data_IF_255566224830
#
_entry.id   IF_255566224830
#
_cell.length_a   1.000
_cell.length_b   1.000
_cell.length_c   1.000
_cell.angle_alpha   90.00
_cell.angle_beta   90.00
_cell.angle_gamma   90.00
#
_symmetry.space_group_name_H-M   'P 1'
#
loop_
_entity.id
_entity.type
_entity.pdbx_description
1 polymer ?
#
# COMPACT_ATOMS: atom_id res chain seq x y z
N UNK A 1 -25.81 24.25 13.95
CA UNK A 1 -24.44 24.62 14.94
C UNK A 1 -23.77 24.04 14.78
N UNK A 2 -22.34 23.69 13.62
CA UNK A 2 -21.14 23.22 13.29
C UNK A 2 -20.50 22.90 14.79
N UNK A 3 -20.15 21.65 14.96
CA UNK A 3 -19.59 21.26 15.80
C UNK A 3 -18.21 20.63 15.23
N UNK A 4 -17.57 21.81 15.36
CA UNK A 4 -16.04 21.44 14.27
C UNK A 4 -14.99 20.18 14.75
N UNK A 5 -14.60 19.35 14.89
CA UNK A 5 -13.95 18.34 15.43
C UNK A 5 -12.85 19.09 15.97
N UNK A 6 -12.36 19.10 17.18
CA UNK A 6 -11.19 19.58 17.80
C UNK A 6 -10.17 18.43 17.40
N UNK A 7 -9.25 18.54 16.29
CA UNK A 7 -8.30 17.31 15.84
C UNK A 7 -6.69 17.47 16.61
N UNK A 8 -6.67 17.49 17.95
CA UNK A 8 -5.90 18.08 18.64
C UNK A 8 -4.45 17.11 18.31
N UNK A 9 -3.70 18.20 18.26
CA UNK A 9 -2.44 17.48 18.04
C UNK A 9 -1.55 16.87 18.85
N UNK A 10 -1.77 15.37 19.27
CA UNK A 10 -1.18 14.41 19.70
C UNK A 10 0.32 14.48 19.53
N UNK A 11 1.40 14.99 20.16
CA UNK A 11 2.90 14.41 20.20
C UNK A 11 2.94 12.87 19.82
N UNK A 12 2.88 11.87 18.81
CA UNK A 12 3.43 10.96 18.22
C UNK A 12 4.98 10.19 19.19
N UNK A 13 5.78 10.94 19.45
CA UNK A 13 6.72 10.75 20.29
C UNK A 13 6.77 10.83 21.42
N UNK A 14 5.89 11.76 22.42
CA UNK A 14 5.66 11.79 23.90
C UNK A 14 4.54 11.87 24.65
N UNK A 15 3.30 12.11 23.85
CA UNK A 15 1.91 11.81 23.95
C UNK A 15 1.39 13.19 24.45
N UNK A 16 2.21 14.03 24.56
CA UNK A 16 2.00 15.60 24.49
C UNK A 16 1.28 16.09 23.65
N UNK A 17 -0.34 16.50 24.27
CA UNK A 17 -1.34 17.47 23.57
C UNK A 17 -0.85 18.65 23.36
N UNK A 18 -0.86 19.07 21.74
CA UNK A 18 -0.50 20.25 21.50
C UNK A 18 -1.53 21.21 21.05
N UNK A 19 -1.42 22.58 20.59
CA UNK A 19 -2.56 23.45 20.28
C UNK A 19 -2.23 23.26 18.50
N UNK A 20 -3.45 23.35 18.01
CA UNK A 20 -3.76 23.33 16.77
C UNK A 20 -2.94 23.94 15.68
N UNK A 21 -2.22 24.91 16.09
CA UNK A 21 -1.41 25.87 15.60
C UNK A 21 0.28 25.51 15.45
N UNK A 22 0.48 24.56 16.19
CA UNK A 22 1.69 24.34 16.57
C UNK A 22 2.43 23.05 15.17
N UNK A 23 3.81 23.69 14.69
CA UNK A 23 4.07 22.35 13.78
C UNK A 23 4.81 21.11 14.69
N UNK A 24 5.56 21.62 16.28
CA UNK A 24 6.26 21.41 16.61
C UNK A 24 5.66 21.12 17.85
N UNK A 25 6.26 19.74 18.92
CA UNK A 25 5.72 19.72 20.09
C UNK A 25 6.69 20.43 20.56
N UNK A 26 5.20 21.00 22.12
CA UNK A 26 6.10 22.07 23.31
C UNK A 26 6.76 21.41 23.90
N UNK A 27 6.55 20.00 24.22
CA UNK A 27 7.42 19.36 25.16
C UNK A 27 8.58 18.70 24.44
N UNK A 28 8.60 18.52 23.77
CA UNK A 28 10.02 16.99 22.90
C UNK A 28 10.66 18.48 21.95
N UNK A 29 9.86 18.99 21.20
CA UNK A 29 10.71 19.39 20.24
C UNK A 29 10.32 18.21 18.50
N UNK A 30 9.49 17.49 18.64
CA UNK A 30 9.32 16.53 17.48
C UNK A 30 8.74 17.64 16.98
N UNK A 31 8.35 17.06 15.20
CA UNK A 31 7.76 17.23 14.02
C UNK A 31 6.32 16.77 14.26
N UNK A 32 5.32 17.60 14.59
CA UNK A 32 3.98 17.03 14.70
C UNK A 32 3.63 16.56 13.40
N UNK A 33 2.78 15.45 13.27
CA UNK A 33 2.37 14.64 12.37
C UNK A 33 1.02 16.39 11.25
N UNK A 34 0.92 16.11 10.32
CA UNK A 34 0.04 17.24 10.01
C UNK A 34 -1.08 16.52 9.27
N UNK A 35 -1.86 16.13 10.50
CA UNK A 35 -3.34 15.46 10.15
C UNK A 35 -4.13 16.43 9.77
N UNK A 36 -3.62 16.43 8.47
CA UNK A 36 -5.39 16.62 7.56
C UNK A 36 -5.83 15.93 7.50
N UNK A 37 -7.17 16.01 8.05
CA UNK A 37 -8.74 14.96 7.81
C UNK A 37 -8.70 14.59 6.52
N UNK A 38 -8.03 15.03 5.46
CA UNK A 38 -8.05 14.03 4.33
C UNK A 38 -6.60 12.77 4.44
N UNK A 39 -5.96 12.65 5.20
CA UNK A 39 -4.92 11.49 5.36
C UNK A 39 -5.42 10.10 4.80
N UNK A 40 -6.53 9.93 4.77
CA UNK A 40 -7.07 8.62 4.50
C UNK A 40 -6.83 8.18 3.53
N UNK A 41 -7.74 9.01 1.98
CA UNK A 41 -8.36 9.37 0.97
C UNK A 41 -6.89 9.33 -0.14
N UNK A 42 -6.05 9.90 -0.07
CA UNK A 42 -4.53 10.08 -1.20
C UNK A 42 -3.50 8.58 -0.74
N UNK A 43 -3.85 8.26 0.49
CA UNK A 43 -3.30 6.90 1.12
C UNK A 43 -4.59 5.76 -0.21
N UNK A 44 -5.81 5.71 0.17
CA UNK A 44 -5.82 4.68 -0.90
C UNK A 44 -6.04 4.91 -2.28
N UNK A 45 -5.61 6.23 -2.92
CA UNK A 45 -5.66 6.86 -3.95
C UNK A 45 -4.32 6.20 -4.51
N UNK A 46 -3.12 6.02 -3.81
CA UNK A 46 -1.76 5.89 -3.99
C UNK A 46 -2.18 4.67 -4.10
N UNK A 47 -2.26 3.52 -3.51
CA UNK A 47 -2.18 2.34 -3.37
C UNK A 47 -3.11 1.70 -4.44
N UNK A 48 -3.87 1.92 -5.33
CA UNK A 48 -4.79 1.62 -6.12
C UNK A 48 -4.37 2.57 -7.42
N UNK A 49 -3.71 3.02 -7.46
CA UNK A 49 -2.85 3.61 -8.75
C UNK A 49 -1.63 2.75 -9.10
N UNK A 50 -1.18 2.05 -7.93
CA UNK A 50 -0.02 0.89 -8.81
C UNK A 50 -0.26 0.06 -9.24
N UNK A 51 -2.08 -0.90 -8.63
CA UNK A 51 -2.50 -1.58 -9.35
C UNK A 51 -3.12 -0.90 -10.72
N UNK A 52 -3.62 0.07 -11.15
CA UNK A 52 -3.50 0.66 -12.23
C UNK A 52 -2.72 0.98 -13.20
N UNK A 53 -1.65 1.43 -12.64
CA UNK A 53 -0.30 1.73 -13.39
C UNK A 53 -0.17 0.03 -14.11
N UNK A 54 0.41 -0.81 -13.23
CA UNK A 54 0.69 -2.15 -13.77
C UNK A 54 -0.31 -2.93 -14.46
N UNK A 55 -1.76 -2.74 -14.64
CA UNK A 55 -2.66 -3.39 -15.18
C UNK A 55 -2.30 -2.97 -16.95
N UNK A 56 -2.20 -1.11 -16.50
CA UNK A 56 -2.23 -0.57 -18.03
C UNK A 56 -0.46 -1.35 -18.59
N UNK A 57 -0.18 -1.06 -18.11
CA UNK A 57 1.37 -1.61 -18.59
C UNK A 57 1.42 -2.90 -18.96
N UNK A 58 0.62 -3.97 -18.26
CA UNK A 58 0.75 -5.40 -19.13
C UNK A 58 -0.44 -5.23 -19.97
N UNK A 59 -1.17 -4.39 -20.09
CA UNK A 59 -2.06 -4.53 -22.02
C UNK A 59 -1.08 -4.01 -22.50
N UNK A 60 -0.58 -2.29 -22.09
CA UNK A 60 0.74 -1.91 -23.19
C UNK A 60 1.52 -2.95 -24.11
N UNK A 61 1.77 -3.95 -22.72
CA UNK A 61 3.39 -5.02 -23.62
C UNK A 61 2.55 -5.65 -24.56
N UNK A 62 1.54 -6.30 -24.24
CA UNK A 62 0.83 -7.24 -25.00
C UNK A 62 0.48 -7.14 -26.10
N UNK A 63 -0.40 -5.71 -26.15
CA UNK A 63 -0.39 -4.58 -27.86
C UNK A 63 0.77 -4.23 -28.39
N UNK A 64 2.24 -4.40 -27.78
CA UNK A 64 3.44 -3.59 -28.64
C UNK A 64 3.86 -2.38 -28.40
N UNK A 65 2.64 -1.62 -27.54
CA UNK A 65 2.93 -0.18 -27.26
C UNK A 65 4.05 0.54 -27.14
N UNK A 66 4.89 -1.04 -25.58
CA UNK A 66 5.92 -0.43 -25.15
C UNK A 66 6.53 -1.37 -25.33
N UNK A 67 8.10 -1.11 -25.21
CA UNK A 67 9.36 -2.03 -25.05
C UNK A 67 9.06 -2.93 -23.34
N UNK A 68 10.27 -3.83 -23.70
CA UNK A 68 10.28 -4.33 -22.25
C UNK A 68 11.05 -3.89 -21.32
N UNK A 69 12.38 -3.39 -21.73
CA UNK A 69 13.03 -2.45 -21.28
C UNK A 69 12.06 -1.22 -19.96
N UNK A 70 11.09 -0.24 -21.02
CA UNK A 70 9.81 0.36 -20.43
C UNK A 70 9.31 -0.18 -19.40
N UNK A 71 8.91 -1.30 -19.59
CA UNK A 71 8.19 -2.68 -18.72
C UNK A 71 8.76 -3.01 -17.91
N UNK A 72 9.90 -3.51 -17.96
CA UNK A 72 11.01 -3.68 -16.32
C UNK A 72 10.97 -2.28 -16.07
N UNK A 73 11.05 -1.28 -16.20
CA UNK A 73 11.52 -0.34 -15.35
C UNK A 73 10.35 0.50 -14.87
N UNK A 74 9.05 0.10 -15.35
CA UNK A 74 7.83 0.36 -14.03
C UNK A 74 8.11 -1.06 -13.04
N UNK A 75 7.43 -1.87 -13.66
CA UNK A 75 7.79 -3.02 -12.42
C UNK A 75 8.85 -2.69 -11.41
N UNK A 76 10.13 -2.53 -11.43
CA UNK A 76 11.12 -2.03 -10.61
C UNK A 76 11.17 -0.69 -9.75
N UNK A 77 10.33 0.56 -10.41
CA UNK A 77 10.31 1.85 -9.82
C UNK A 77 9.19 0.70 -8.58
N UNK A 78 7.95 0.28 -8.87
CA UNK A 78 7.14 0.02 -8.19
C UNK A 78 7.43 -0.81 -7.01
N UNK A 79 8.15 -2.04 -7.55
CA UNK A 79 8.35 -2.90 -6.69
C UNK A 79 9.13 -2.48 -5.46
N UNK A 80 10.36 -1.55 -5.73
CA UNK A 80 11.25 -1.15 -4.92
C UNK A 80 10.34 0.17 -3.66
N UNK A 81 9.28 0.79 -4.18
CA UNK A 81 8.68 1.61 -3.80
C UNK A 81 7.74 0.53 -2.58
N UNK A 82 7.11 -0.44 -2.73
CA UNK A 82 6.58 -1.36 -1.58
C UNK A 82 6.87 -2.11 -0.74
N UNK A 83 8.63 -2.48 -1.82
CA UNK A 83 9.49 -3.43 -0.36
C UNK A 83 10.04 -2.13 0.58
N UNK A 84 10.25 -1.34 0.49
CA UNK A 84 10.42 -0.24 1.35
C UNK A 84 9.91 0.10 1.99
N UNK A 85 8.20 0.27 2.00
CA UNK A 85 7.11 0.31 2.60
C UNK A 85 7.23 -0.69 3.70
N UNK A 86 6.89 -2.10 2.54
CA UNK A 86 7.37 -3.29 3.93
C UNK A 86 7.78 -3.33 5.12
N UNK A 87 9.50 -2.82 4.12
CA UNK A 87 10.49 -2.66 5.18
C UNK A 87 10.42 -1.71 6.42
N UNK A 88 10.06 -0.58 6.21
CA UNK A 88 9.70 0.54 6.87
C UNK A 88 8.36 -0.13 8.00
N UNK A 89 7.10 -0.34 7.59
CA UNK A 89 6.10 -1.37 8.34
C UNK A 89 6.78 -2.38 9.45
N UNK A 90 7.33 -3.42 8.84
CA UNK A 90 7.72 -4.39 9.57
C UNK A 90 9.18 -3.91 10.83
N UNK A 91 9.93 -2.89 10.15
CA UNK A 91 10.69 -2.66 11.71
C UNK A 91 10.21 -1.28 12.42
N UNK A 92 8.81 -1.06 12.71
CA UNK A 92 8.16 -0.21 13.27
C UNK A 92 8.33 -0.45 14.79
N UNK A 93 8.95 -0.09 15.21
CA UNK A 93 8.87 0.06 17.10
C UNK A 93 7.59 0.53 17.57
N UNK A 94 6.50 -0.52 17.93
CA UNK A 94 5.25 0.04 18.66
C UNK A 94 5.34 -0.43 20.11
N UNK A 95 5.12 0.94 21.12
CA UNK A 95 4.96 0.61 22.21
C UNK A 95 3.75 -0.57 22.80
N UNK A 96 4.13 -0.93 23.47
CA UNK A 96 3.31 -1.62 24.15
C UNK A 96 1.98 -1.50 24.27
N UNK A 97 1.09 -0.48 24.67
CA UNK A 97 0.03 0.16 24.64
C UNK A 97 -0.60 0.37 23.64
N UNK A 98 -0.18 0.31 22.45
CA UNK A 98 -0.93 0.65 21.14
C UNK A 98 -0.53 -0.88 20.75
N UNK A 99 0.30 -1.88 20.90
CA UNK A 99 -0.01 -2.77 20.19
C UNK A 99 -1.05 -3.65 20.04
N UNK A 100 -2.11 -3.95 20.94
CA UNK A 100 -3.26 -4.42 20.76
C UNK A 100 -4.39 -3.42 19.65
N UNK A 101 -3.99 -2.65 19.50
CA UNK A 101 -4.86 -1.51 18.84
C UNK A 101 -4.48 -1.47 17.20
N UNK A 102 -3.19 -1.94 17.39
CA UNK A 102 -2.09 -1.95 15.74
C UNK A 102 -1.87 -3.34 15.12
N UNK A 103 -2.29 -4.44 15.88
CA UNK A 103 -1.40 -5.69 15.47
C UNK A 103 -2.18 -6.49 14.54
N UNK A 104 -3.73 -6.28 13.96
CA UNK A 104 -4.52 -6.82 13.21
C UNK A 104 -4.03 -6.56 11.52
N UNK A 105 -4.41 -5.17 11.65
CA UNK A 105 -4.07 -3.98 10.09
C UNK A 105 -2.40 -3.86 10.31
N UNK A 106 -1.70 -4.11 10.77
CA UNK A 106 -0.08 -4.60 10.18
C UNK A 106 -0.10 -5.89 9.90
N UNK A 107 -0.45 -6.55 9.98
CA UNK A 107 -0.21 -8.77 9.91
C UNK A 107 -1.04 -8.35 8.04
N UNK A 108 -2.33 -8.00 8.35
CA UNK A 108 -3.25 -7.76 6.98
C UNK A 108 -2.52 -7.04 6.05
N UNK A 109 -1.42 -5.74 6.35
CA UNK A 109 -0.90 -4.38 5.59
C UNK A 109 0.29 -5.30 5.13
N UNK A 110 1.29 -6.03 5.31
CA UNK A 110 2.26 -6.84 5.30
C UNK A 110 1.80 -8.13 4.97
N UNK A 111 0.48 -8.92 4.99
CA UNK A 111 0.04 -9.90 3.61
C UNK A 111 0.08 -9.44 2.37
N UNK A 112 -0.60 -8.23 1.94
CA UNK A 112 -0.79 -7.30 1.15
C UNK A 112 0.51 -6.92 0.61
N UNK A 113 1.35 -6.32 1.28
CA UNK A 113 2.65 -5.99 0.45
C UNK A 113 3.72 -7.44 -0.01
N UNK A 114 3.74 -8.30 0.93
CA UNK A 114 4.11 -9.51 -0.03
C UNK A 114 3.06 -10.04 -0.83
N UNK A 115 1.84 -10.15 -1.19
CA UNK A 115 0.92 -10.76 -2.12
C UNK A 115 2.03 -9.21 -3.50
N UNK A 116 1.44 -8.27 -3.60
CA UNK A 116 1.78 -7.58 -4.09
C UNK A 116 3.22 -7.32 -4.82
N UNK A 117 4.26 -7.99 -4.04
CA UNK A 117 5.18 -7.80 -4.61
C UNK A 117 5.82 -9.15 -4.97
N UNK A 118 5.05 -10.17 -4.83
CA UNK A 118 4.37 -11.47 -5.86
C UNK A 118 4.23 -11.20 -7.38
N UNK A 119 2.88 -10.53 -6.66
CA UNK A 119 2.54 -9.93 -8.71
C UNK A 119 3.31 -9.47 -9.37
N UNK A 120 4.07 -8.83 -8.91
CA UNK A 120 5.08 -8.32 -9.69
C UNK A 120 6.34 -9.23 -10.04
N UNK A 121 5.88 -10.11 -9.65
CA UNK A 121 7.63 -11.34 -9.97
C UNK A 121 6.76 -12.25 -10.70
N UNK A 122 5.48 -12.81 -10.79
CA UNK A 122 4.57 -13.40 -11.69
C UNK A 122 4.99 -12.66 -12.97
N UNK A 123 4.11 -11.38 -12.96
CA UNK A 123 4.29 -10.31 -14.14
C UNK A 123 5.64 -9.98 -15.16
N UNK A 124 6.63 -10.09 -14.10
CA UNK A 124 7.95 -10.06 -15.34
C UNK A 124 8.09 -11.16 -15.75
N UNK A 125 7.74 -12.11 -15.95
CA UNK A 125 7.81 -13.29 -16.63
C UNK A 125 7.01 -13.50 -18.26
N UNK A 126 6.24 -12.33 -18.52
CA UNK A 126 5.81 -12.33 -19.77
C UNK A 126 6.51 -11.51 -20.82
N UNK A 127 7.79 -10.58 -20.82
CA UNK A 127 8.45 -10.86 -21.76
C UNK A 127 9.09 -11.56 -22.20
N UNK A 128 9.76 -12.66 -21.33
CA UNK A 128 10.28 -14.00 -22.17
C UNK A 128 8.99 -14.84 -22.91
N UNK A 129 8.17 -14.88 -22.26
CA UNK A 129 7.22 -15.95 -22.96
C UNK A 129 6.40 -15.11 -24.60
N UNK A 130 6.39 -13.86 -24.44
CA UNK A 130 6.43 -13.32 -25.44
C UNK A 130 7.26 -13.14 -26.88
N UNK A 131 9.17 -13.33 -26.32
CA UNK A 131 9.83 -13.70 -26.80
C UNK A 131 9.61 -15.03 -27.62
N UNK A 132 9.59 -15.76 -26.44
CA UNK A 132 9.19 -17.29 -26.77
C UNK A 132 8.05 -17.30 -27.87
N UNK A 133 6.85 -16.69 -27.68
CA UNK A 133 6.22 -17.03 -29.00
C UNK A 133 6.30 -16.52 -30.16
N UNK A 134 7.28 -15.03 -30.39
CA UNK A 134 7.41 -15.22 -31.93
C UNK A 134 8.99 -15.58 -32.44
N UNK A 135 9.52 -16.26 -31.44
CA UNK A 135 10.88 -17.29 -32.20
C UNK A 135 10.02 -18.76 -32.76
N UNK A 136 8.59 -19.27 -32.10
CA UNK A 136 7.97 -20.37 -32.03
C UNK A 136 7.34 -20.53 -33.48
N UNK A 137 7.82 -21.44 -34.32
CA UNK A 137 6.99 -21.89 -35.80
C UNK A 137 6.37 -22.64 -36.11
N UNK A 138 5.98 -23.69 -34.40
CA UNK A 138 4.84 -24.89 -34.37
C UNK A 138 3.53 -24.49 -34.07
N UNK A 139 2.61 -24.34 -34.33
CA UNK A 139 1.36 -23.78 -34.10
C UNK A 139 0.45 -24.49 -32.66
N UNK A 140 0.78 -25.65 -32.52
CA UNK A 140 0.50 -26.23 -30.71
C UNK A 140 1.08 -25.68 -29.78
N UNK A 141 2.89 -25.22 -30.41
CA UNK A 141 3.55 -24.64 -29.41
C UNK A 141 3.19 -23.22 -29.08
N UNK A 142 2.67 -22.68 -29.95
CA UNK A 142 2.55 -20.98 -30.10
C UNK A 142 1.20 -20.80 -29.08
N UNK A 143 0.05 -22.11 -29.21
CA UNK A 143 -0.90 -22.06 -28.91
C UNK A 143 -0.63 -22.36 -27.31
N UNK A 144 0.03 -23.67 -26.49
CA UNK A 144 0.33 -23.39 -25.12
C UNK A 144 1.11 -21.92 -24.78
N UNK A 145 1.82 -21.16 -25.19
CA UNK A 145 2.86 -20.05 -25.03
C UNK A 145 1.12 -19.37 -24.79
N UNK A 146 0.91 -18.63 -25.55
CA UNK A 146 -0.49 -17.61 -25.20
C UNK A 146 -1.17 -18.33 -24.50
N UNK A 147 -1.31 -19.59 -24.11
CA UNK A 147 -2.26 -19.75 -23.13
C UNK A 147 -1.52 -19.06 -21.78
N UNK A 148 -0.14 -19.86 -21.35
CA UNK A 148 0.41 -19.41 -20.18
C UNK A 148 0.42 -18.07 -19.97
N UNK A 149 0.98 -17.03 -21.32
CA UNK A 149 0.66 -15.40 -21.20
C UNK A 149 -0.15 -14.96 -20.55
N UNK A 150 -1.94 -15.93 -21.10
CA UNK A 150 -2.87 -15.42 -20.54
C UNK A 150 -2.98 -16.02 -18.96
N UNK A 151 -2.64 -17.17 -18.32
CA UNK A 151 -2.41 -17.86 -17.09
C UNK A 151 -1.47 -16.88 -16.51
N UNK A 152 -0.16 -16.82 -16.65
CA UNK A 152 0.86 -15.41 -16.43
C UNK A 152 -0.09 -14.09 -16.32
N UNK A 153 -0.27 -13.27 -17.03
CA UNK A 153 -1.32 -12.10 -16.79
C UNK A 153 -2.66 -12.07 -15.72
N UNK A 154 -3.23 -13.35 -16.18
CA UNK A 154 -4.46 -13.31 -15.02
C UNK A 154 -3.78 -13.71 -13.64
N UNK A 155 -2.80 -14.80 -13.27
CA UNK A 155 -2.10 -14.80 -12.12
C UNK A 155 -1.91 -13.26 -11.61
N UNK A 156 -1.17 -12.54 -12.25
CA UNK A 156 -0.31 -11.88 -11.68
C UNK A 156 -1.63 -10.22 -11.45
N UNK A 157 -2.40 -10.12 -12.19
CA UNK A 157 -3.11 -8.83 -12.02
C UNK A 157 -4.19 -9.32 -10.93
N UNK A 158 -4.63 -10.66 -10.88
CA UNK A 158 -5.25 -11.09 -9.68
C UNK A 158 -4.65 -10.43 -8.37
N UNK A 159 -3.50 -11.35 -8.34
CA UNK A 159 -2.69 -11.30 -6.94
C UNK A 159 -2.35 -9.76 -6.64
N UNK A 160 -2.44 -8.86 -7.52
CA UNK A 160 -2.09 -7.32 -7.13
C UNK A 160 -3.35 -6.94 -7.27
N UNK A 161 -4.25 -7.28 -7.38
CA UNK A 161 -5.76 -6.45 -7.36
C UNK A 161 -6.06 -7.06 -5.65
N UNK A 162 -5.84 -8.44 -5.06
CA UNK A 162 -6.75 -9.11 -4.10
C UNK A 162 -4.94 -8.17 -2.91
N UNK A 163 -4.30 -7.67 -3.71
CA UNK A 163 -3.24 -6.94 -2.51
C UNK A 163 -3.80 -5.69 -2.33
N UNK A 164 -4.06 -5.25 -3.25
CA UNK A 164 -4.58 -3.84 -3.19
C UNK A 164 -5.88 -3.54 -2.33
N UNK A 165 -6.42 -5.09 -2.52
CA UNK A 165 -7.73 -4.84 -1.15
C UNK A 165 -7.29 -5.08 0.19
N UNK A 166 -5.95 -6.06 0.63
CA UNK A 166 -5.73 -6.23 1.68
C UNK A 166 -4.84 -4.87 2.38
N UNK A 167 -4.51 -4.22 1.50
CA UNK A 167 -3.51 -2.46 1.82
C UNK A 167 -4.79 -1.92 2.23
N UNK A 168 -5.87 -1.94 1.49
CA UNK A 168 -6.89 -0.80 2.02
C UNK A 168 -8.00 -1.16 2.62
N UNK A 169 -8.15 -2.42 3.31
CA UNK A 169 -8.22 -2.88 4.49
C UNK A 169 -7.83 -2.53 5.72
N UNK A 170 -6.27 -2.94 5.83
CA UNK A 170 -5.42 -2.20 6.56
C UNK A 170 -5.69 -0.74 7.26
N UNK A 171 -5.31 -0.33 6.01
CA UNK A 171 -5.48 1.38 5.93
C UNK A 171 -6.78 1.70 6.65
N UNK A 172 -7.92 1.24 6.37
CA UNK A 172 -9.30 1.50 7.03
C UNK A 172 -9.09 1.21 8.80
N UNK A 173 -8.69 -0.09 8.78
CA UNK A 173 -8.45 -0.46 10.61
C UNK A 173 -7.70 0.38 10.96
N UNK A 174 -6.52 0.88 10.38
CA UNK A 174 -5.61 1.63 11.05
C UNK A 174 -6.48 3.15 11.14
N UNK A 175 -7.30 3.86 10.87
CA UNK A 175 -8.03 5.01 10.85
C UNK A 175 -8.77 5.30 11.87
N UNK A 176 -9.97 3.73 11.68
CA UNK A 176 -10.44 3.35 12.83
C UNK A 176 -10.01 3.02 14.20
N UNK A 177 -8.76 2.70 14.27
CA UNK A 177 -8.24 1.80 15.43
C UNK A 177 -7.33 3.58 16.29
N UNK A 178 -7.21 4.16 15.24
CA UNK A 178 -6.83 5.31 15.93
C UNK A 178 -8.02 6.72 16.19
N UNK A 179 -9.06 6.35 15.61
CA UNK A 179 -9.94 7.02 16.23
C UNK A 179 -10.74 6.21 17.72
N UNK A 180 -10.90 5.15 18.09
CA UNK A 180 -11.15 4.55 18.68
C UNK A 180 -10.18 4.64 19.88
N UNK A 181 -8.84 4.58 19.98
CA UNK A 181 -7.38 4.69 20.95
C UNK A 181 -7.90 6.47 21.39
N UNK A 182 -8.09 7.38 20.66
CA UNK A 182 -8.42 8.23 20.87
C UNK A 182 -9.36 9.30 21.73
N UNK A 183 -10.46 8.06 21.50
CA UNK A 183 -11.96 8.29 22.33
C UNK A 183 -11.19 7.92 23.84
N UNK A 184 -10.63 6.74 24.14
CA UNK A 184 -10.37 6.23 25.55
C UNK A 184 -9.34 6.65 26.66
N UNK A 185 -8.04 7.06 25.61
CA UNK A 185 -7.47 7.98 26.40
C UNK A 185 -7.84 9.22 26.71
N UNK A 186 -8.85 9.86 25.70
CA UNK A 186 -9.33 11.26 26.69
C UNK A 186 -10.74 11.14 27.16
N UNK A 187 -11.16 10.32 26.99
CA UNK A 187 -12.37 9.57 27.44
C UNK A 187 -12.86 9.96 29.63
N UNK A 188 -11.35 9.54 30.08
CA UNK A 188 -11.53 9.35 31.32
C UNK A 188 -11.22 10.71 31.52
N UNK A 189 -10.52 12.14 31.25
CA UNK A 189 -10.61 12.85 31.82
C UNK A 189 -11.18 14.12 32.18
N UNK A 190 -12.58 13.73 32.03
CA UNK A 190 -13.46 14.80 31.84
C UNK A 190 -14.99 14.59 32.94
N UNK A 191 -14.21 13.88 34.13
CA UNK A 191 -15.84 13.89 35.40
C UNK A 191 -14.49 13.68 37.00
N UNK A 192 -13.83 15.36 37.36
CA UNK A 192 -13.82 15.34 38.53
C UNK A 192 -13.45 16.76 38.61
#
# INVERSE_FOLDING_TARGET
MNRGFIVSRICIKCGYSNPDSENYCAKCGAILPKVSVAVARPARVKITKNYDTIKLKVEQLLSYEITFDEYYEVLDSIYSKIEEAGNTVSNMEIPEELAPYFKEQLEIGLTGIDMFLQAIEELRNLPSLIEELDSVTNENEKENIMNEIERVKEQGLNLAAEATEHLNIALDMAVENMAKWREEDFGTGYYA
#
